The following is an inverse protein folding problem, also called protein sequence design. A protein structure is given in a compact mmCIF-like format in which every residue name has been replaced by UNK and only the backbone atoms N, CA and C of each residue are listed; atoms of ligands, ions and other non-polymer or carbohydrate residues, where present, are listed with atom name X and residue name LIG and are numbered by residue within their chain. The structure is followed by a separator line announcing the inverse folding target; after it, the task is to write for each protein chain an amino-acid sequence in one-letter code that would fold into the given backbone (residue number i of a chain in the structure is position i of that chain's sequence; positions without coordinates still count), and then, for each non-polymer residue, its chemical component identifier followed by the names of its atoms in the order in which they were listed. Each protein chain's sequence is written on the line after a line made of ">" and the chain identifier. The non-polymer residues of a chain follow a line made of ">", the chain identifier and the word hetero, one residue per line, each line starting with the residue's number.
data_IF_094402299516
#
_entry.id   IF_094402299516
#
_cell.length_a   1.000
_cell.length_b   1.000
_cell.length_c   1.000
_cell.angle_alpha   90.00
_cell.angle_beta   90.00
_cell.angle_gamma   90.00
#
_symmetry.space_group_name_H-M   'P 1'
#
loop_
_entity.id
_entity.type
_entity.pdbx_description
1 polymer ?
#
# COMPACT_ATOMS: atom_id res chain seq x y z
N UNK A 1 14.73 -19.56 -13.71
CA UNK A 1 14.27 -19.36 -11.94
C UNK A 1 13.27 -18.85 -11.24
N UNK A 2 12.39 -18.35 -12.48
CA UNK A 2 11.44 -18.04 -11.92
C UNK A 2 10.32 -18.97 -10.91
N UNK A 3 10.98 -20.18 -11.24
CA UNK A 3 10.17 -21.40 -10.26
C UNK A 3 10.42 -20.93 -8.64
N UNK A 4 11.80 -20.60 -8.35
CA UNK A 4 11.91 -19.64 -7.03
C UNK A 4 11.14 -18.73 -6.85
N UNK A 5 10.32 -19.40 -5.48
CA UNK A 5 9.49 -18.12 -5.17
C UNK A 5 10.01 -16.61 -4.58
N UNK A 6 9.52 -15.68 -4.95
CA UNK A 6 10.11 -14.30 -4.89
C UNK A 6 11.09 -13.89 -5.89
N UNK A 7 11.26 -14.74 -6.83
CA UNK A 7 11.67 -14.19 -8.27
C UNK A 7 10.64 -13.95 -9.09
N UNK A 8 10.47 -12.31 -8.89
CA UNK A 8 9.95 -11.68 -10.62
C UNK A 8 10.71 -11.39 -11.64
N UNK A 9 9.52 -11.09 -12.90
CA UNK A 9 10.46 -10.69 -14.21
C UNK A 9 11.72 -9.92 -13.87
N UNK A 10 11.71 -8.65 -13.00
CA UNK A 10 12.65 -7.85 -12.88
C UNK A 10 14.05 -8.26 -12.23
N UNK A 11 13.44 -9.23 -11.44
CA UNK A 11 14.89 -9.59 -10.80
C UNK A 11 15.45 -10.83 -11.44
N UNK A 12 14.59 -11.54 -12.02
CA UNK A 12 15.04 -12.76 -13.29
C UNK A 12 15.88 -11.82 -14.19
N UNK A 13 15.74 -11.03 -15.10
CA UNK A 13 16.48 -9.90 -16.09
C UNK A 13 17.41 -9.83 -15.29
N UNK A 14 17.70 -8.76 -13.98
CA UNK A 14 18.81 -8.92 -13.41
C UNK A 14 20.14 -9.86 -13.17
N UNK A 15 19.67 -11.06 -13.05
CA UNK A 15 20.15 -11.98 -13.15
C UNK A 15 20.74 -12.52 -14.24
N UNK A 16 20.31 -12.96 -15.22
CA UNK A 16 20.60 -12.68 -16.33
C UNK A 16 21.51 -11.98 -16.90
N UNK A 17 21.43 -10.82 -17.05
CA UNK A 17 22.56 -9.58 -17.34
C UNK A 17 23.60 -9.79 -16.39
N UNK A 18 23.36 -10.41 -15.46
CA UNK A 18 24.90 -10.57 -14.77
C UNK A 18 25.49 -11.76 -15.04
N UNK A 19 24.95 -12.52 -15.84
CA UNK A 19 25.26 -14.24 -16.31
C UNK A 19 24.90 -15.40 -15.68
N UNK A 20 24.09 -15.18 -14.39
CA UNK A 20 23.48 -15.76 -13.84
C UNK A 20 21.85 -16.39 -13.92
N UNK A 21 22.18 -17.89 -14.52
CA UNK A 21 20.80 -18.54 -15.25
C UNK A 21 20.63 -19.51 -14.40
N UNK A 22 21.21 -19.97 -13.38
CA UNK A 22 20.84 -20.97 -12.77
C UNK A 22 20.46 -20.53 -10.92
N UNK A 23 19.65 -21.67 -10.65
CA UNK A 23 19.85 -21.56 -8.67
C UNK A 23 21.02 -21.62 -8.61
N UNK A 24 21.50 -22.81 -8.55
CA UNK A 24 23.21 -22.86 -8.19
C UNK A 24 23.56 -21.76 -8.13
N UNK A 25 23.45 -20.73 -9.29
CA UNK A 25 24.97 -19.26 -9.65
C UNK A 25 24.23 -18.54 -8.70
N UNK A 26 23.21 -18.69 -8.33
CA UNK A 26 22.66 -17.26 -7.25
C UNK A 26 23.33 -18.04 -5.70
N UNK A 27 23.20 -19.05 -5.74
CA UNK A 27 23.41 -19.75 -4.23
C UNK A 27 24.70 -19.77 -3.91
N UNK A 28 25.91 -19.53 -4.82
CA UNK A 28 27.25 -19.52 -5.23
C UNK A 28 27.33 -18.12 -5.43
N UNK A 29 26.82 -16.77 -5.13
CA UNK A 29 27.24 -15.46 -5.15
C UNK A 29 27.88 -15.21 -3.76
N UNK A 30 29.20 -14.43 -3.98
CA UNK A 30 29.55 -13.29 -3.00
C UNK A 30 28.82 -12.38 -2.39
N UNK A 31 28.97 -12.21 -1.10
CA UNK A 31 28.07 -11.36 -0.49
C UNK A 31 27.66 -9.47 -1.65
N UNK A 32 29.44 -9.37 -1.84
CA UNK A 32 29.40 -8.49 -2.45
C UNK A 32 28.82 -8.68 -3.77
N UNK A 33 28.93 -10.09 -4.70
CA UNK A 33 27.53 -9.73 -6.09
C UNK A 33 26.75 -9.52 -5.84
N UNK A 34 25.99 -10.47 -4.80
CA UNK A 34 25.10 -10.68 -4.67
C UNK A 34 24.27 -9.37 -4.34
N UNK A 35 24.81 -8.57 -3.40
CA UNK A 35 24.41 -6.82 -3.41
C UNK A 35 24.61 -5.71 -4.75
N UNK A 36 25.71 -6.19 -5.23
CA UNK A 36 25.53 -5.21 -6.73
C UNK A 36 24.49 -5.75 -7.74
N UNK A 37 23.90 -7.40 -7.95
CA UNK A 37 22.82 -7.79 -8.86
C UNK A 37 21.43 -7.45 -8.17
N UNK A 38 21.33 -8.08 -6.85
CA UNK A 38 20.07 -8.02 -6.54
C UNK A 38 20.39 -7.26 -4.96
N UNK A 39 19.77 -5.82 -4.84
CA UNK A 39 20.40 -4.99 -3.31
C UNK A 39 19.41 -5.35 -2.57
N UNK A 40 19.65 -4.67 -1.47
CA UNK A 40 19.25 -5.14 0.08
C UNK A 40 18.80 -6.69 0.67
N UNK A 41 17.56 -6.29 1.35
CA UNK A 41 17.22 -7.91 2.01
C UNK A 41 16.70 -8.72 1.16
N UNK A 42 16.39 -8.45 0.56
CA UNK A 42 15.73 -9.86 -0.43
C UNK A 42 16.68 -10.23 -1.69
N UNK A 43 17.90 -9.79 -1.79
CA UNK A 43 18.66 -10.35 -2.22
C UNK A 43 19.81 -12.11 -1.27
N UNK A 44 19.53 -11.52 -0.60
CA UNK A 44 20.29 -12.07 0.74
C UNK A 44 19.14 -13.35 0.95
N UNK A 45 17.64 -12.91 1.05
CA UNK A 45 16.68 -14.14 1.11
C UNK A 45 16.57 -14.97 -0.06
N UNK A 46 16.99 -14.39 -1.19
CA UNK A 46 17.02 -15.41 -2.83
C UNK A 46 18.28 -16.48 -2.43
N UNK A 47 18.89 -15.51 -2.38
CA UNK A 47 20.14 -16.87 -2.30
C UNK A 47 19.92 -17.55 -0.73
N UNK A 48 19.40 -17.37 0.08
CA UNK A 48 19.05 -18.27 1.17
C UNK A 48 17.74 -19.05 1.15
N UNK A 49 17.09 -18.56 0.40
CA UNK A 49 16.26 -19.99 -0.83
C UNK A 49 16.99 -20.66 -1.92
N UNK A 50 17.67 -20.28 -2.57
CA UNK A 50 18.38 -21.29 -3.35
C UNK A 50 19.31 -22.39 -3.08
N UNK A 51 19.89 -21.63 -1.85
CA UNK A 51 20.61 -22.94 -1.00
C UNK A 51 19.68 -23.67 -0.21
N UNK A 52 18.31 -23.77 -0.43
CA UNK A 52 17.19 -24.53 0.34
C UNK A 52 17.03 -23.91 1.88
N UNK A 53 17.43 -22.63 2.32
CA UNK A 53 17.56 -22.31 3.77
C UNK A 53 15.98 -21.57 3.62
N UNK A 54 15.03 -21.67 4.55
CA UNK A 54 14.11 -21.13 4.74
C UNK A 54 13.88 -21.40 6.34
N UNK A 55 13.53 -20.42 7.35
CA UNK A 55 13.90 -20.38 8.86
C UNK A 55 12.04 -20.15 9.11
N UNK A 56 11.53 -19.55 8.10
CA UNK A 56 9.88 -19.44 8.24
C UNK A 56 9.23 -20.08 8.53
N UNK A 57 8.39 -20.42 10.22
CA UNK A 57 7.51 -21.19 9.94
C UNK A 57 5.97 -21.35 9.79
N UNK A 58 5.34 -21.99 9.89
CA UNK A 58 3.73 -22.02 9.34
C UNK A 58 3.18 -20.67 9.80
N UNK A 59 2.54 -20.17 9.29
CA UNK A 59 2.24 -19.04 10.35
C UNK A 59 0.47 -19.01 10.03
N UNK A 60 -0.27 -19.24 10.96
CA UNK A 60 -1.72 -19.37 10.88
C UNK A 60 -2.59 -18.28 10.88
N UNK A 61 -2.41 -16.84 11.33
CA UNK A 61 -2.78 -16.14 11.34
C UNK A 61 -2.22 -15.15 10.33
N UNK A 62 -3.14 -14.31 9.77
CA UNK A 62 -3.27 -13.40 9.32
C UNK A 62 -3.76 -11.89 9.32
N UNK A 63 -2.89 -10.85 10.51
CA UNK A 63 -3.75 -9.71 10.81
C UNK A 63 -3.28 -9.09 9.21
N UNK A 64 -4.74 -8.11 8.85
CA UNK A 64 -4.57 -7.01 7.72
C UNK A 64 -4.21 -6.13 8.40
N UNK A 65 -3.23 -5.45 7.58
CA UNK A 65 -2.22 -4.30 8.15
C UNK A 65 -3.15 -3.13 7.06
N UNK A 66 -3.79 -3.02 6.08
CA UNK A 66 -4.43 -2.12 5.20
C UNK A 66 -5.17 -2.33 4.99
N UNK A 67 -6.37 -1.68 4.08
CA UNK A 67 -7.76 -1.80 3.04
C UNK A 67 -7.25 -0.65 2.06
N UNK A 68 -7.86 -1.45 0.81
CA UNK A 68 -7.44 0.00 -0.43
C UNK A 68 -8.51 -0.40 -1.38
N UNK A 69 -9.10 0.48 -1.71
CA UNK A 69 -10.17 0.31 -3.48
C UNK A 69 -9.59 1.52 -4.27
N UNK A 70 -9.32 0.99 -5.47
CA UNK A 70 -8.32 1.57 -6.43
C UNK A 70 -9.13 1.63 -7.89
N UNK A 71 -8.97 2.54 -8.60
CA UNK A 71 -10.24 2.66 -9.48
C UNK A 71 -9.18 3.42 -10.73
N UNK A 72 -8.73 2.09 -12.07
CA UNK A 72 -8.06 2.84 -13.31
C UNK A 72 -9.61 3.28 -14.35
N UNK A 73 -8.88 4.38 -14.65
CA UNK A 73 -10.60 5.10 -15.82
C UNK A 73 -9.81 4.72 -17.34
N UNK A 74 -10.80 4.33 -17.91
CA UNK A 74 -10.47 4.56 -19.34
C UNK A 74 -10.03 5.40 -20.07
N UNK A 75 -10.21 7.06 -19.50
CA UNK A 75 -9.10 7.80 -20.25
C UNK A 75 -8.67 8.69 -18.90
N UNK A 76 -7.71 9.30 -18.93
CA UNK A 76 -6.98 9.91 -17.94
C UNK A 76 -7.77 11.24 -17.57
N UNK A 77 -8.14 11.67 -16.47
CA UNK A 77 -8.86 12.58 -15.66
C UNK A 77 -8.37 13.73 -15.23
N UNK A 78 -8.72 14.61 -15.49
CA UNK A 78 -7.44 16.33 -15.15
C UNK A 78 -8.85 16.71 -14.21
N UNK A 79 -10.36 16.43 -14.33
CA UNK A 79 -11.56 17.29 -13.94
C UNK A 79 -11.07 16.94 -11.92
N UNK A 80 -11.46 17.88 -11.48
CA UNK A 80 -10.67 17.63 -9.98
C UNK A 80 -12.44 17.28 -9.37
N UNK A 81 -13.64 17.67 -9.89
CA UNK A 81 -14.75 17.12 -9.15
C UNK A 81 -15.15 15.60 -9.41
N UNK A 82 -14.81 15.13 -10.68
CA UNK A 82 -15.05 14.00 -10.89
C UNK A 82 -13.79 13.01 -9.85
N UNK A 83 -12.56 13.41 -9.93
CA UNK A 83 -11.81 12.85 -9.27
C UNK A 83 -12.26 12.89 -7.58
N UNK A 84 -12.69 13.77 -7.46
CA UNK A 84 -13.39 13.82 -5.61
C UNK A 84 -14.23 12.99 -5.66
N UNK A 85 -15.21 13.42 -6.79
CA UNK A 85 -16.53 12.46 -6.67
C UNK A 85 -16.23 11.20 -6.65
N UNK A 86 -15.10 10.31 -6.99
CA UNK A 86 -14.53 8.89 -7.10
C UNK A 86 -14.07 8.66 -5.94
N UNK A 87 -13.09 9.18 -5.42
CA UNK A 87 -12.53 8.97 -4.04
C UNK A 87 -13.45 9.49 -2.55
N UNK A 88 -14.24 10.00 -3.03
CA UNK A 88 -15.77 9.74 -1.93
C UNK A 88 -16.63 8.64 -2.12
N UNK A 89 -16.54 7.72 -3.32
CA UNK A 89 -17.17 6.78 -3.59
C UNK A 89 -16.53 5.63 -3.18
N UNK A 90 -14.99 5.78 -3.13
CA UNK A 90 -14.56 4.65 -2.80
C UNK A 90 -14.30 5.07 -1.01
N UNK A 91 -14.52 6.23 -0.64
CA UNK A 91 -14.30 5.90 1.10
C UNK A 91 -15.70 5.40 1.70
N UNK A 92 -16.83 5.30 0.75
CA UNK A 92 -17.94 4.45 1.35
C UNK A 92 -17.85 3.13 1.20
N UNK A 93 -17.21 2.38 0.84
CA UNK A 93 -17.06 1.08 0.25
C UNK A 93 -16.05 1.06 1.56
N UNK A 94 -15.05 1.73 1.92
CA UNK A 94 -13.52 1.28 2.84
C UNK A 94 -14.82 1.49 4.28
N UNK A 95 -15.55 2.45 4.64
CA UNK A 95 -16.19 2.82 5.75
C UNK A 95 -17.01 1.94 5.70
N UNK A 96 -18.17 0.94 4.63
CA UNK A 96 -18.80 0.57 5.09
C UNK A 96 -17.68 -1.24 5.45
N UNK A 97 -16.66 -1.45 5.21
CA UNK A 97 -15.92 -2.38 5.40
C UNK A 97 -15.08 -2.02 6.80
N UNK A 98 -14.74 -1.06 6.96
CA UNK A 98 -14.10 -1.11 8.38
C UNK A 98 -15.10 -1.16 9.55
N UNK A 99 -16.84 -0.85 9.23
CA UNK A 99 -17.98 -0.59 10.06
C UNK A 99 -18.34 -2.44 10.40
N UNK A 100 -17.94 -3.27 9.12
CA UNK A 100 -18.34 -4.90 8.84
C UNK A 100 -17.76 -5.69 9.74
N UNK A 101 -16.03 -4.90 9.75
CA UNK A 101 -15.66 -5.95 10.52
C UNK A 101 -14.75 -4.96 12.21
N UNK A 102 -15.47 -4.76 12.22
CA UNK A 102 -15.46 -3.83 13.31
C UNK A 102 -14.30 -2.63 14.12
N UNK A 103 -13.43 -2.28 12.97
CA UNK A 103 -12.32 -1.63 12.92
C UNK A 103 -12.47 -0.43 12.82
N UNK A 104 -11.20 0.53 13.12
CA UNK A 104 -10.94 1.40 12.79
C UNK A 104 -9.32 1.66 12.31
N UNK A 105 -9.42 2.96 11.67
CA UNK A 105 -7.81 3.13 10.99
C UNK A 105 -7.77 4.45 11.15
N UNK A 106 -6.32 4.88 11.59
CA UNK A 106 -5.78 5.76 12.03
C UNK A 106 -5.57 6.97 10.67
N UNK A 107 -4.54 5.91 9.51
CA UNK A 107 -4.51 6.73 8.62
C UNK A 107 -4.89 6.63 7.04
N UNK A 108 -5.30 7.75 6.26
CA UNK A 108 -5.73 8.03 5.04
C UNK A 108 -4.45 7.75 4.40
N UNK A 109 -4.45 7.47 3.09
CA UNK A 109 -3.44 7.23 1.77
C UNK A 109 -3.80 7.67 0.60
N UNK A 110 -3.95 8.51 -0.18
CA UNK A 110 -4.51 8.76 -1.78
C UNK A 110 -3.10 8.43 -2.20
N UNK A 111 -3.91 7.31 -3.45
CA UNK A 111 -2.92 7.52 -4.11
C UNK A 111 -3.18 7.88 -5.98
N UNK A 112 -2.18 8.82 -6.41
CA UNK A 112 -2.04 8.83 -7.94
C UNK A 112 -1.28 8.62 -8.68
N UNK A 113 -1.71 7.76 -9.93
CA UNK A 113 -0.93 7.17 -10.88
C UNK A 113 -1.20 8.23 -12.72
N UNK A 114 -0.20 8.97 -12.46
CA UNK A 114 -0.27 9.63 -14.00
C UNK A 114 -0.05 8.86 -15.03
N UNK A 115 -0.36 8.96 -16.42
CA UNK A 115 -0.09 8.61 -17.86
C UNK A 115 0.63 7.59 -17.95
N UNK A 116 2.18 8.56 -17.46
CA UNK A 116 3.51 7.29 -17.69
C UNK A 116 3.64 6.30 -16.38
N UNK A 117 2.48 6.39 -15.78
CA UNK A 117 2.70 5.15 -15.01
C UNK A 117 3.40 5.49 -13.47
N UNK A 118 3.82 6.65 -13.47
CA UNK A 118 4.23 6.98 -11.84
C UNK A 118 3.34 6.97 -11.24
N UNK A 119 3.80 7.02 -10.27
CA UNK A 119 3.00 7.23 -8.75
C UNK A 119 3.22 7.50 -7.96
N UNK A 120 2.04 8.18 -7.60
CA UNK A 120 2.41 9.50 -6.11
C UNK A 120 1.56 8.67 -4.80
N UNK A 121 2.23 8.95 -3.38
CA UNK A 121 1.65 9.03 -2.42
C UNK A 121 0.78 9.66 -1.68
N UNK A 122 0.05 10.20 -1.41
CA UNK A 122 0.08 11.12 0.06
C UNK A 122 -0.91 10.44 0.95
N UNK A 123 -0.07 11.04 2.42
CA UNK A 123 -1.09 10.45 3.57
C UNK A 123 -1.10 11.19 4.85
N UNK A 124 -1.92 11.08 5.51
CA UNK A 124 -2.76 11.56 6.96
C UNK A 124 -2.51 10.45 7.70
N UNK A 125 -2.61 10.77 8.94
CA UNK A 125 -2.36 9.85 10.38
C UNK A 125 -3.15 10.81 10.96
N UNK A 126 -4.29 9.91 11.96
CA UNK A 126 -4.64 10.99 13.43
C UNK A 126 -4.29 10.40 14.26
N UNK A 127 -4.61 10.94 15.32
CA UNK A 127 -4.28 10.62 16.77
C UNK A 127 -5.33 9.38 17.25
N UNK A 128 -6.74 9.32 16.84
CA UNK A 128 -7.65 8.43 16.87
C UNK A 128 -8.40 8.31 15.36
N UNK A 129 -8.39 6.61 15.63
CA UNK A 129 -8.87 5.77 14.33
C UNK A 129 -10.45 6.01 13.97
N UNK A 130 -10.63 6.26 13.11
CA UNK A 130 -11.71 6.70 11.90
C UNK A 130 -12.59 5.57 11.40
N UNK A 131 -13.38 5.12 11.05
CA UNK A 131 -14.05 4.17 10.07
C UNK A 131 -15.52 4.90 9.48
N UNK A 132 -15.74 6.07 9.50
CA UNK A 132 -16.69 7.18 8.94
C UNK A 132 -16.31 7.35 7.68
N UNK A 133 -16.88 7.05 6.38
CA UNK A 133 -17.00 7.33 4.99
C UNK A 133 -16.59 8.96 5.14
N UNK A 134 -17.46 9.36 5.45
CA UNK A 134 -17.70 11.11 5.39
C UNK A 134 -16.03 11.74 5.61
N UNK A 135 -15.36 11.42 6.70
CA UNK A 135 -14.26 11.52 7.14
C UNK A 135 -13.21 11.80 6.23
N UNK A 136 -13.21 9.93 6.06
CA UNK A 136 -12.11 9.51 5.16
C UNK A 136 -12.18 9.84 3.46
N UNK A 137 -13.01 10.15 3.24
CA UNK A 137 -13.38 10.97 1.70
C UNK A 137 -12.69 12.60 1.66
N UNK A 138 -13.39 13.30 3.19
CA UNK A 138 -12.80 14.17 3.10
C UNK A 138 -11.28 14.53 3.16
N UNK A 139 -10.78 13.63 3.68
CA UNK A 139 -9.49 13.39 3.96
C UNK A 139 -8.17 13.02 2.47
N UNK A 140 -9.01 12.48 2.19
CA UNK A 140 -8.82 11.83 0.57
C UNK A 140 -8.73 12.71 -0.64
N UNK A 141 -9.81 13.96 -0.64
CA UNK A 141 -9.72 14.49 -1.37
C UNK A 141 -8.88 15.71 -1.11
N UNK A 142 -8.95 16.31 0.15
CA UNK A 142 -7.49 16.85 0.47
C UNK A 142 -6.02 16.20 0.06
N UNK A 143 -5.75 15.25 0.11
CA UNK A 143 -4.50 14.01 0.17
C UNK A 143 -4.22 14.49 -1.53
N UNK A 144 -5.89 14.29 -2.54
CA UNK A 144 -5.50 14.57 -3.79
C UNK A 144 -4.63 15.69 -4.21
N UNK A 145 -5.67 17.18 -3.28
CA UNK A 145 -5.45 18.26 -3.91
C UNK A 145 -4.14 18.47 -3.54
N UNK A 146 -3.04 18.39 -2.27
CA UNK A 146 -1.95 18.66 -2.21
C UNK A 146 -1.36 17.48 -3.00
N UNK A 147 -1.55 16.86 -3.52
CA UNK A 147 -0.47 15.43 -4.43
C UNK A 147 -0.80 15.87 -5.72
N UNK A 148 -1.97 16.99 -6.76
CA UNK A 148 -2.25 17.60 -7.92
C UNK A 148 -1.25 18.84 -7.66
N UNK A 149 -1.31 19.70 -6.35
CA UNK A 149 -0.09 20.68 -6.24
C UNK A 149 1.12 20.45 -6.74
N UNK A 150 1.71 19.36 -5.71
CA UNK A 150 3.23 19.02 -5.77
C UNK A 150 3.83 18.42 -7.21
N UNK A 151 2.58 18.25 -8.40
CA UNK A 151 2.82 17.27 -9.70
C UNK A 151 1.48 17.93 -10.04
N UNK A 152 1.25 18.62 -10.87
CA UNK A 152 -0.39 18.83 -11.91
C UNK A 152 0.19 17.41 -12.59
N UNK A 153 -1.30 17.54 -13.37
CA UNK A 153 -1.90 16.32 -14.23
C UNK A 153 -2.86 15.48 -14.69
N UNK A 154 -3.15 14.87 -15.52
CA UNK A 154 -3.85 14.00 -15.47
C UNK A 154 -3.81 12.37 -14.84
N UNK A 155 -4.78 12.06 -14.33
CA UNK A 155 -4.26 11.33 -13.67
C UNK A 155 -5.49 9.73 -14.52
N UNK A 156 -4.50 8.59 -14.59
CA UNK A 156 -4.81 7.36 -15.00
C UNK A 156 -5.40 6.47 -13.73
N UNK A 157 -5.29 6.80 -12.59
CA UNK A 157 -5.57 5.95 -11.75
C UNK A 157 -5.77 7.11 -10.25
N UNK A 158 -6.91 6.51 -9.26
CA UNK A 158 -6.72 7.62 -7.96
C UNK A 158 -7.23 6.20 -7.42
N UNK A 159 -6.85 6.41 -6.37
CA UNK A 159 -7.14 4.90 -4.97
C UNK A 159 -6.81 5.44 -3.39
N UNK A 160 -8.12 5.44 -2.47
CA UNK A 160 -8.01 5.38 -1.42
C UNK A 160 -7.52 4.11 -0.59
N UNK A 161 -6.51 4.42 0.52
CA UNK A 161 -5.97 3.42 1.38
C UNK A 161 -6.33 3.90 2.51
N UNK A 162 -6.55 2.87 3.46
CA UNK A 162 -6.38 3.12 5.15
C UNK A 162 -5.61 2.23 5.73
N UNK A 163 -4.94 2.89 6.78
CA UNK A 163 -3.86 1.65 7.44
C UNK A 163 -4.10 1.98 9.19
N UNK A 164 -3.25 1.55 9.74
CA UNK A 164 -3.20 1.28 11.21
C UNK A 164 -4.50 0.87 11.75
N UNK A 165 -4.67 -0.25 11.23
CA UNK A 165 -5.94 -0.67 12.06
C UNK A 165 -6.09 -1.38 13.00
N UNK A 166 -7.59 -1.47 13.56
CA UNK A 166 -7.16 -1.50 15.62
C UNK A 166 -8.74 -1.77 15.50
N UNK A 167 -9.46 -2.77 16.18
CA UNK A 167 -10.65 -3.34 16.68
C UNK A 167 -11.52 -1.51 17.12
N UNK A 168 -12.27 -1.41 17.72
CA UNK A 168 -13.12 -0.46 18.27
C UNK A 168 -13.08 -0.78 19.25
N UNK A 169 -11.37 0.28 19.99
CA UNK A 169 -12.06 0.35 21.34
C UNK A 169 -12.06 2.24 21.89
N UNK A 170 -12.94 2.24 22.90
CA UNK A 170 -13.54 3.46 23.53
C UNK A 170 -14.13 4.54 23.23
N UNK A 171 -15.22 4.63 23.42
CA UNK A 171 -15.69 5.83 23.32
C UNK A 171 -15.27 6.90 24.89
N UNK A 172 -15.00 7.97 24.78
CA UNK A 172 -14.65 8.61 25.68
C UNK A 172 -16.35 9.22 26.07
N UNK A 173 -16.20 9.31 27.56
CA UNK A 173 -16.99 9.93 27.72
C UNK A 173 -17.52 11.62 27.56
N UNK A 174 -18.26 12.06 27.69
CA UNK A 174 -18.60 13.59 27.61
C UNK A 174 -18.78 13.59 29.29
N UNK A 175 -17.88 14.25 29.79
CA UNK A 175 -18.19 14.74 31.32
C UNK A 175 -19.31 16.20 30.92
N UNK A 176 -20.15 16.02 30.93
CA UNK A 176 -21.50 16.83 30.26
C UNK A 176 -22.64 16.93 30.66
N UNK A 177 -22.86 16.47 32.05
CA UNK A 177 -24.36 16.89 32.82
C UNK A 177 -24.09 17.53 33.94
N UNK A 178 -24.25 18.77 34.09
CA UNK A 178 -25.25 19.76 35.18
C UNK A 178 -26.03 19.14 35.39
N UNK A 179 -26.22 19.09 36.75
CA UNK A 179 -26.99 19.47 37.51
C UNK A 179 -26.74 19.68 39.22
N UNK A 180 -27.28 21.26 39.24
CA UNK A 180 -27.50 21.92 41.15
C UNK A 180 -26.46 22.28 41.33
#
# INVERSE_FOLDING_TARGET
>A
MRVLPGVGPRAEERLRSAGIATIGGLGALSDLDLRAVLPGQVGRLLRDRALGVDPRGLDLTSERISISVEETFEHDLLERDLLHAELRRMALDLGAHLQRDGLSARTVTTKLRYADFSIRSRSTSLPVGIDDAERIGKLACSLLDRGLQDRPGALRLVGVGVSGLSGYRQLTLEEGDLVA
#
